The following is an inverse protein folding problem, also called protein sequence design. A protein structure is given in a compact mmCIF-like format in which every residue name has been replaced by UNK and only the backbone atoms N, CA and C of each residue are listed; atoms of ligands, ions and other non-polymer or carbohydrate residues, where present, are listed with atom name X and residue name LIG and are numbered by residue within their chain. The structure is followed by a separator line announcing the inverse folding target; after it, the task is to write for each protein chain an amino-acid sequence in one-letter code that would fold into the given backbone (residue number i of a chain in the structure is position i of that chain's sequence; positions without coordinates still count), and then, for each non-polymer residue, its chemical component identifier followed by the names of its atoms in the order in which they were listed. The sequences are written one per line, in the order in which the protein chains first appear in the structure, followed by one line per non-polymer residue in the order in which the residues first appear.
data_IF_642483491933
#
_entry.id   IF_642483491933
#
_cell.length_a   1.000
_cell.length_b   1.000
_cell.length_c   1.000
_cell.angle_alpha   90.00
_cell.angle_beta   90.00
_cell.angle_gamma   90.00
#
_symmetry.space_group_name_H-M   'P 1'
#
loop_
_entity.id
_entity.type
_entity.pdbx_description
1 polymer ?
#
# COMPACT_ATOMS: atom_id res chain seq x y z
N UNK A 1 40.84 -2.74 26.13
CA UNK A 1 41.08 -2.57 24.55
C UNK A 1 40.19 -3.10 23.81
N UNK A 2 39.26 -2.19 23.44
CA UNK A 2 38.15 -2.55 22.98
C UNK A 2 38.13 -2.06 21.50
N UNK A 3 38.41 -3.21 20.66
CA UNK A 3 38.29 -3.01 19.14
C UNK A 3 36.99 -2.20 18.27
N UNK A 4 37.62 -1.41 17.83
CA UNK A 4 36.62 0.04 17.23
C UNK A 4 35.81 -0.93 16.09
N UNK A 5 34.43 -0.84 15.77
CA UNK A 5 33.63 -1.51 14.38
C UNK A 5 34.75 -1.09 13.20
N UNK A 6 34.66 -2.25 12.53
CA UNK A 6 35.15 -2.48 11.34
C UNK A 6 34.14 -2.12 9.96
N UNK A 7 34.22 -0.96 9.26
CA UNK A 7 33.21 -1.40 8.49
C UNK A 7 33.57 -2.32 7.33
N UNK A 8 32.42 -3.04 7.01
CA UNK A 8 32.45 -4.34 5.76
C UNK A 8 32.48 -3.19 4.29
N UNK A 9 33.90 -2.88 4.10
CA UNK A 9 33.81 -2.71 2.72
C UNK A 9 34.67 -3.74 1.72
N UNK A 10 33.71 -4.35 1.33
CA UNK A 10 33.41 -5.53 0.35
C UNK A 10 32.60 -5.53 -0.63
N UNK A 11 32.01 -6.77 -1.45
CA UNK A 11 30.89 -6.97 -2.21
C UNK A 11 29.46 -6.92 -1.40
N UNK A 12 29.69 -6.61 -0.22
CA UNK A 12 28.14 -5.60 0.67
C UNK A 12 28.10 -4.32 0.41
N UNK A 13 28.95 -3.66 -0.36
CA UNK A 13 28.87 -1.96 -0.64
C UNK A 13 28.30 -1.72 -1.83
N UNK A 14 28.26 -2.99 -3.08
CA UNK A 14 27.73 -2.72 -4.30
C UNK A 14 26.37 -3.09 -4.17
N UNK A 15 25.08 -3.01 -3.20
CA UNK A 15 23.79 -2.87 -2.93
C UNK A 15 23.68 -1.10 -2.86
N UNK A 16 24.45 -0.62 -1.88
CA UNK A 16 24.34 0.71 -1.65
C UNK A 16 24.87 1.23 -2.87
N UNK A 17 25.90 1.24 -3.01
CA UNK A 17 26.41 2.32 -4.43
C UNK A 17 25.32 2.28 -5.49
N UNK A 18 24.36 0.99 -5.57
CA UNK A 18 23.23 0.73 -6.99
C UNK A 18 22.44 1.77 -6.43
N UNK A 19 21.58 1.87 -5.03
CA UNK A 19 20.89 2.80 -4.64
C UNK A 19 21.04 4.00 -4.80
N UNK A 20 22.65 4.64 -4.46
CA UNK A 20 23.26 5.85 -4.78
C UNK A 20 22.87 6.74 -6.19
N UNK A 21 23.66 5.07 -7.46
CA UNK A 21 23.46 5.88 -8.64
C UNK A 21 22.30 5.75 -9.40
N UNK A 22 21.17 4.99 -8.52
CA UNK A 22 19.93 5.03 -9.16
C UNK A 22 19.42 6.75 -8.47
N UNK A 23 18.98 6.85 -7.20
CA UNK A 23 19.77 8.35 -6.50
C UNK A 23 19.14 9.29 -7.69
N UNK A 24 21.12 9.23 -8.12
CA UNK A 24 21.42 10.46 -9.37
C UNK A 24 20.67 10.28 -10.23
N UNK A 25 20.54 8.72 -10.69
CA UNK A 25 19.31 8.87 -12.16
C UNK A 25 18.14 9.27 -11.77
N UNK A 26 17.34 9.46 -10.19
CA UNK A 26 16.22 10.12 -10.60
C UNK A 26 16.24 11.82 -10.30
N UNK A 27 17.56 11.85 -9.72
CA UNK A 27 17.74 13.43 -9.44
C UNK A 27 17.84 14.13 -10.83
N UNK A 28 18.41 13.09 -11.74
CA UNK A 28 19.02 13.84 -13.06
C UNK A 28 17.25 14.04 -13.96
N UNK A 29 16.57 13.08 -13.78
CA UNK A 29 15.60 13.12 -14.37
C UNK A 29 14.19 13.92 -13.72
N UNK A 30 14.21 14.05 -12.49
CA UNK A 30 13.72 14.95 -11.87
C UNK A 30 14.05 16.80 -12.14
N UNK A 31 15.79 16.94 -12.19
CA UNK A 31 15.73 17.87 -12.71
C UNK A 31 15.65 18.80 -14.04
N UNK A 32 15.72 17.74 -15.33
CA UNK A 32 15.57 17.67 -16.92
C UNK A 32 13.94 17.67 -17.04
N UNK A 33 13.53 17.23 -16.06
CA UNK A 33 11.95 16.80 -16.90
C UNK A 33 11.02 18.21 -17.04
N UNK A 34 10.82 18.32 -17.97
CA UNK A 34 10.10 20.01 -18.87
C UNK A 34 8.87 19.23 -18.25
N UNK A 35 8.30 20.08 -17.25
CA UNK A 35 6.23 19.99 -17.27
C UNK A 35 5.90 20.87 -18.11
N UNK A 36 5.77 20.55 -19.23
CA UNK A 36 4.83 21.34 -20.17
C UNK A 36 3.19 21.27 -19.74
N UNK A 37 2.61 22.32 -20.20
CA UNK A 37 1.14 22.65 -19.56
C UNK A 37 0.50 21.29 -20.41
N UNK A 38 0.30 20.30 -19.22
CA UNK A 38 -0.55 19.51 -19.04
C UNK A 38 -2.16 19.63 -19.91
N UNK A 39 -2.23 20.67 -20.18
CA UNK A 39 -3.54 20.97 -20.99
C UNK A 39 -3.79 21.98 -21.90
N UNK A 40 -4.10 22.18 -22.70
CA UNK A 40 -4.07 23.11 -23.65
C UNK A 40 -4.80 24.46 -22.90
N UNK A 41 -5.59 24.42 -22.09
CA UNK A 41 -5.98 25.32 -20.87
C UNK A 41 -4.83 26.12 -20.70
N UNK A 42 -4.03 26.82 -21.38
CA UNK A 42 -3.22 28.31 -20.18
C UNK A 42 -2.46 27.51 -18.96
N UNK A 43 -1.64 26.65 -18.88
CA UNK A 43 -0.87 26.71 -17.64
C UNK A 43 -1.29 26.65 -16.12
N UNK A 44 -2.78 26.58 -16.21
CA UNK A 44 -3.26 26.66 -14.75
C UNK A 44 -3.79 24.81 -14.66
N UNK A 45 -3.92 24.63 -13.12
CA UNK A 45 -4.32 23.18 -12.85
C UNK A 45 -5.78 22.91 -13.02
N UNK A 46 -6.37 22.00 -13.50
CA UNK A 46 -7.73 21.95 -13.68
C UNK A 46 -8.30 22.59 -12.94
N UNK A 47 -9.61 23.62 -13.38
CA UNK A 47 -10.59 24.23 -12.92
C UNK A 47 -11.71 23.86 -11.96
N UNK A 48 -12.33 24.04 -11.11
CA UNK A 48 -12.39 23.05 -9.89
C UNK A 48 -14.21 22.99 -10.12
N UNK A 49 -14.38 23.66 -11.29
CA UNK A 49 -15.75 22.84 -11.69
C UNK A 49 -15.45 21.79 -13.16
N UNK A 50 -14.22 21.21 -13.07
CA UNK A 50 -14.33 19.82 -14.14
C UNK A 50 -13.75 18.95 -13.40
N UNK A 51 -13.87 17.85 -13.30
CA UNK A 51 -13.99 16.41 -13.04
C UNK A 51 -12.88 15.82 -13.75
N UNK A 52 -11.56 15.95 -12.96
CA UNK A 52 -10.34 15.29 -13.15
C UNK A 52 -10.51 13.74 -13.62
N UNK A 53 -11.23 13.28 -13.11
CA UNK A 53 -12.02 11.64 -13.32
C UNK A 53 -12.60 11.32 -14.55
N UNK A 54 -13.37 12.25 -14.97
CA UNK A 54 -14.30 12.45 -15.93
C UNK A 54 -13.42 12.46 -17.31
N UNK A 55 -12.71 13.72 -17.28
CA UNK A 55 -11.62 14.11 -18.52
C UNK A 55 -10.78 12.76 -18.55
N UNK A 56 -9.99 12.37 -17.93
CA UNK A 56 -9.40 11.23 -17.65
C UNK A 56 -10.09 9.66 -18.14
N UNK A 57 -11.22 9.46 -17.87
CA UNK A 57 -12.25 8.61 -18.46
C UNK A 57 -12.12 8.67 -19.86
N UNK A 58 -12.89 9.98 -20.08
CA UNK A 58 -12.88 10.66 -21.66
C UNK A 58 -11.70 10.45 -22.37
N UNK A 59 -10.07 10.72 -22.06
CA UNK A 59 -9.76 10.19 -22.80
C UNK A 59 -8.77 8.70 -23.28
N UNK A 60 -9.25 7.83 -21.78
CA UNK A 60 -9.19 6.68 -22.13
C UNK A 60 -10.29 5.74 -22.96
N UNK A 61 -11.51 6.57 -23.84
CA UNK A 61 -12.12 5.73 -24.22
C UNK A 61 -11.63 6.92 -25.59
N UNK A 62 -10.83 7.71 -25.91
CA UNK A 62 -11.00 8.47 -26.76
C UNK A 62 -12.54 9.21 -27.29
N UNK A 63 -12.75 10.12 -26.22
CA UNK A 63 -13.79 10.55 -26.88
C UNK A 63 -13.44 12.31 -26.12
N UNK A 64 -12.64 12.76 -27.01
CA UNK A 64 -12.23 14.22 -27.09
C UNK A 64 -12.90 14.94 -27.65
N UNK A 65 -13.90 14.73 -27.49
CA UNK A 65 -15.23 15.91 -28.00
C UNK A 65 -16.09 16.35 -26.65
N UNK A 66 -15.59 15.32 -25.77
CA UNK A 66 -16.80 15.32 -24.91
C UNK A 66 -15.84 15.96 -23.65
N UNK A 67 -14.52 16.36 -23.53
CA UNK A 67 -13.60 17.17 -22.49
C UNK A 67 -13.93 18.27 -22.96
N UNK A 68 -13.87 18.98 -21.79
CA UNK A 68 -13.53 20.38 -21.70
C UNK A 68 -12.47 21.01 -21.71
N UNK A 69 -11.59 20.79 -21.01
CA UNK A 69 -10.23 20.94 -21.14
C UNK A 69 -9.20 20.13 -22.37
N UNK A 70 -9.50 19.15 -22.40
CA UNK A 70 -8.61 18.25 -23.79
C UNK A 70 -6.92 18.46 -23.22
N UNK A 71 -6.10 17.57 -24.26
CA UNK A 71 -4.97 17.48 -23.72
C UNK A 71 -4.42 16.78 -22.63
N UNK A 72 -5.47 16.08 -22.14
CA UNK A 72 -4.97 15.07 -20.93
C UNK A 72 -4.52 13.56 -21.14
N UNK A 73 -4.60 13.27 -22.34
CA UNK A 73 -3.51 11.87 -22.74
C UNK A 73 -2.30 11.76 -22.55
N UNK A 74 -1.57 12.86 -22.59
CA UNK A 74 -0.02 12.57 -21.78
C UNK A 74 0.07 12.68 -19.98
N UNK A 75 -1.34 13.29 -19.66
CA UNK A 75 -1.20 12.71 -18.23
C UNK A 75 -2.03 11.08 -17.90
N UNK A 76 -2.79 10.68 -18.63
CA UNK A 76 -3.22 9.61 -18.94
C UNK A 76 -2.10 8.15 -19.22
N UNK A 77 -1.05 8.80 -20.05
CA UNK A 77 0.11 8.04 -20.19
C UNK A 77 1.18 7.98 -19.08
N UNK A 78 1.40 9.30 -18.34
CA UNK A 78 2.29 9.10 -17.00
C UNK A 78 1.50 8.07 -15.92
N UNK A 79 0.10 8.40 -16.08
CA UNK A 79 -0.02 7.80 -14.83
C UNK A 79 -0.60 6.12 -15.01
N UNK A 80 -0.72 5.30 -16.06
CA UNK A 80 -0.14 4.01 -16.84
C UNK A 80 1.13 3.84 -17.01
N UNK A 81 2.06 4.72 -16.99
CA UNK A 81 3.21 4.01 -16.97
C UNK A 81 3.64 4.07 -15.32
N UNK A 82 3.17 4.68 -14.23
CA UNK A 82 3.66 4.77 -12.78
C UNK A 82 3.07 3.46 -12.44
N UNK A 83 1.38 3.12 -12.89
CA UNK A 83 1.03 1.75 -12.79
C UNK A 83 1.56 0.47 -13.33
N UNK A 84 2.50 0.70 -14.32
CA UNK A 84 3.17 -0.74 -14.49
C UNK A 84 4.28 -0.31 -13.57
N UNK A 85 5.20 0.68 -13.85
CA UNK A 85 6.49 0.57 -13.00
C UNK A 85 6.19 0.30 -11.71
N UNK A 86 4.41 0.29 -10.66
CA UNK A 86 4.59 -0.43 -9.34
C UNK A 86 4.47 -1.65 -9.24
N UNK A 87 3.69 -2.14 -10.50
CA UNK A 87 3.17 -3.47 -10.68
C UNK A 87 4.92 -4.02 -10.61
N UNK A 88 5.91 -4.03 -11.48
CA UNK A 88 7.34 -4.34 -11.96
C UNK A 88 7.98 -4.43 -10.24
N UNK A 89 7.71 -2.73 -9.67
CA UNK A 89 8.51 -2.58 -7.95
C UNK A 89 7.77 -3.72 -7.03
N UNK A 90 6.68 -3.89 -6.82
CA UNK A 90 6.27 -5.04 -6.23
C UNK A 90 6.44 -6.49 -6.29
N UNK A 91 6.95 -6.93 -7.62
CA UNK A 91 7.35 -8.32 -8.63
C UNK A 91 8.71 -8.11 -7.94
N UNK A 92 9.41 -6.77 -7.87
CA UNK A 92 10.79 -7.13 -7.61
C UNK A 92 10.88 -7.24 -5.96
N UNK A 93 10.45 -6.35 -5.54
CA UNK A 93 10.27 -6.33 -3.94
C UNK A 93 10.14 -7.85 -3.44
N UNK A 94 9.13 -8.31 -3.90
CA UNK A 94 9.08 -9.67 -3.98
C UNK A 94 10.13 -10.76 -4.15
N UNK A 95 10.54 -10.51 -5.04
CA UNK A 95 11.54 -11.01 -5.60
C UNK A 95 12.81 -11.13 -4.45
N UNK A 96 12.98 -9.71 -3.85
CA UNK A 96 14.13 -9.34 -3.18
C UNK A 96 14.01 -9.71 -1.56
N UNK A 97 12.82 -10.23 -1.59
CA UNK A 97 12.27 -10.31 0.04
C UNK A 97 12.22 -11.92 0.77
N UNK A 98 12.44 -12.58 -0.73
CA UNK A 98 12.58 -13.72 -0.64
C UNK A 98 14.20 -14.00 -0.55
N UNK A 99 14.54 -14.86 1.04
CA UNK A 99 15.91 -15.10 0.97
C UNK A 99 15.82 -16.81 0.63
N UNK A 100 16.95 -17.16 -0.09
CA UNK A 100 17.46 -18.21 -0.09
C UNK A 100 18.86 -18.96 0.69
N UNK A 101 18.29 -19.61 1.18
CA UNK A 101 19.56 -20.34 2.06
C UNK A 101 19.86 -21.88 1.53
N UNK A 102 20.68 -21.94 1.09
CA UNK A 102 21.65 -23.16 0.38
C UNK A 102 20.53 -24.02 -0.73
N UNK A 103 19.75 -22.97 -1.39
CA UNK A 103 18.60 -23.36 -2.33
C UNK A 103 17.11 -23.71 -2.73
N UNK A 104 17.21 -23.44 -1.03
CA UNK A 104 15.73 -23.32 -0.11
C UNK A 104 15.36 -22.27 0.05
N UNK A 105 13.81 -21.78 -0.67
CA UNK A 105 13.23 -20.79 -0.41
C UNK A 105 13.18 -20.65 0.97
N UNK A 106 13.87 -19.79 1.84
CA UNK A 106 13.37 -19.33 3.33
C UNK A 106 12.21 -18.25 4.19
N UNK A 107 11.07 -18.41 3.87
CA UNK A 107 10.01 -17.83 4.52
C UNK A 107 10.51 -17.48 5.82
N UNK A 108 10.39 -16.47 5.66
CA UNK A 108 10.55 -15.64 7.46
C UNK A 108 9.41 -15.98 8.25
N UNK A 109 8.17 -16.40 7.52
CA UNK A 109 6.88 -17.00 8.40
C UNK A 109 7.07 -18.38 9.16
N UNK A 110 7.53 -18.92 8.19
CA UNK A 110 7.59 -20.33 8.72
C UNK A 110 9.16 -20.81 9.85
N UNK A 111 10.28 -20.15 9.58
CA UNK A 111 11.37 -19.67 11.14
C UNK A 111 10.54 -19.35 12.32
N UNK A 112 9.55 -18.82 12.19
CA UNK A 112 8.75 -18.27 13.60
C UNK A 112 7.70 -19.58 13.82
N UNK A 113 7.06 -20.31 13.07
CA UNK A 113 6.66 -21.33 13.48
C UNK A 113 6.82 -22.87 13.99
N UNK A 114 8.38 -23.46 13.82
CA UNK A 114 8.90 -24.16 13.97
C UNK A 114 9.97 -24.01 15.37
N UNK A 115 10.03 -23.04 15.57
CA UNK A 115 10.52 -22.68 17.03
C UNK A 115 9.38 -22.79 18.42
N UNK A 116 8.43 -22.54 17.81
CA UNK A 116 6.93 -22.25 19.01
C UNK A 116 6.67 -23.93 18.91
N UNK A 117 6.92 -25.00 17.95
CA UNK A 117 6.61 -26.61 18.34
C UNK A 117 7.12 -26.91 19.10
N UNK A 118 7.92 -26.77 19.76
CA UNK A 118 9.36 -27.54 20.37
C UNK A 118 8.57 -27.28 22.21
N UNK A 119 7.85 -26.04 22.40
CA UNK A 119 7.53 -26.07 24.23
C UNK A 119 6.12 -25.04 23.50
N UNK A 120 4.72 -25.98 23.88
CA UNK A 120 3.69 -24.72 23.73
C UNK A 120 3.49 -24.05 23.47
N UNK A 121 2.94 -24.11 21.95
CA UNK A 121 2.25 -23.12 21.08
C UNK A 121 1.22 -22.22 21.49
N UNK A 122 1.30 -20.91 21.05
CA UNK A 122 0.25 -19.84 21.25
C UNK A 122 -0.92 -20.12 21.08
N UNK A 123 -1.71 -19.82 22.70
CA UNK A 123 -3.13 -20.14 22.55
C UNK A 123 -3.80 -18.70 21.27
N UNK A 124 -4.95 -19.64 20.73
CA UNK A 124 -5.69 -18.31 19.30
C UNK A 124 -6.06 -17.20 20.35
N UNK A 125 -5.83 -16.06 19.92
CA UNK A 125 -6.42 -14.91 20.48
C UNK A 125 -8.02 -15.34 20.21
N UNK A 126 -8.45 -14.89 21.09
CA UNK A 126 -9.92 -14.88 21.14
C UNK A 126 -10.28 -13.62 20.81
N UNK A 127 -10.68 -13.01 19.82
CA UNK A 127 -11.18 -11.43 19.65
C UNK A 127 -12.57 -11.76 20.34
N UNK A 128 -12.70 -10.88 22.08
CA UNK A 128 -13.71 -10.80 22.32
C UNK A 128 -14.89 -10.04 21.58
N UNK A 129 -15.53 -10.56 20.74
CA UNK A 129 -16.73 -9.88 19.72
C UNK A 129 -17.86 -9.14 20.69
N UNK A 130 -17.94 -7.75 21.10
CA UNK A 130 -18.25 -6.88 21.48
C UNK A 130 -20.08 -7.31 21.25
N UNK A 131 -20.61 -7.41 22.81
CA UNK A 131 -21.95 -7.16 23.25
C UNK A 131 -22.24 -5.90 23.72
N UNK A 132 -22.49 -4.64 22.44
CA UNK A 132 -23.43 -3.71 23.32
C UNK A 132 -24.54 -4.42 22.92
N UNK A 133 -24.98 -4.63 24.44
CA UNK A 133 -26.46 -5.36 24.62
C UNK A 133 -27.12 -5.17 26.32
N UNK A 134 -26.36 -4.09 26.80
CA UNK A 134 -26.84 -3.82 28.24
C UNK A 134 -27.90 -2.94 28.21
N UNK A 135 -29.20 -3.47 27.52
CA UNK A 135 -30.26 -2.90 27.94
C UNK A 135 -30.90 -3.69 29.08
N UNK A 136 -30.29 -2.49 29.80
CA UNK A 136 -31.37 -2.01 31.25
C UNK A 136 -32.71 -2.65 31.09
N UNK A 137 -32.75 -4.04 31.78
CA UNK A 137 -33.78 -5.20 32.35
C UNK A 137 -33.79 -5.49 33.76
N UNK A 138 -33.76 -4.31 34.31
CA UNK A 138 -34.51 -4.39 35.50
C UNK A 138 -35.50 -5.58 36.04
N UNK A 139 -34.78 -6.60 36.25
CA UNK A 139 -35.61 -7.75 36.62
C UNK A 139 -35.85 -8.01 38.30
N UNK A 140 -37.08 -6.81 39.19
CA UNK A 140 -37.60 -7.24 40.06
C UNK A 140 -38.64 -7.71 40.17
N UNK A 141 -38.12 -9.29 40.95
CA UNK A 141 -39.62 -10.22 41.31
C UNK A 141 -39.84 -9.79 42.18
N UNK A 142 -41.31 -9.47 41.99
CA UNK A 142 -42.47 -9.79 43.28
C UNK A 142 -43.72 -10.47 42.43
N UNK A 143 -43.98 -11.74 43.27
CA UNK A 143 -45.09 -11.42 43.70
C UNK A 143 -46.53 -11.08 43.19
N UNK A 144 -47.50 -11.94 43.13
CA UNK A 144 -48.33 -12.75 43.45
C UNK A 144 -49.70 -12.96 42.61
N UNK A 145 -50.15 -14.23 43.13
CA UNK A 145 -51.66 -14.59 42.78
C UNK A 145 -52.48 -13.78 41.53
N UNK A 146 -52.85 -14.63 40.79
CA UNK A 146 -54.53 -15.29 40.88
C UNK A 146 -55.46 -14.51 39.34
N UNK A 147 -55.87 -15.70 39.21
CA UNK A 147 -57.50 -15.24 38.75
C UNK A 147 -57.79 -14.52 37.07
N UNK A 148 -58.08 -15.38 35.85
CA UNK A 148 -59.46 -15.68 35.89
C UNK A 148 -59.59 -14.77 34.72
N UNK A 149 -60.45 -16.10 33.90
CA UNK A 149 -61.44 -15.72 32.74
C UNK A 149 -61.27 -14.57 32.31
N UNK A 150 -61.73 -14.00 30.84
CA UNK A 150 -62.54 -13.97 29.41
C UNK A 150 -61.78 -14.20 28.41
#
# INVERSE_FOLDING_TARGET
MTTGPKLRLGKTLVPGLLAVGLFGVMALITLNAAFEPMTAAAGAGFPADVSITAELGYALFGFDELQQIGGTEPFLAAVLLVAVALDAALDASLVLAKREEEGEPVAALASAGEEASATGGPEPAVTDGGTDDSSTATTDRHTDTGGESR
#
